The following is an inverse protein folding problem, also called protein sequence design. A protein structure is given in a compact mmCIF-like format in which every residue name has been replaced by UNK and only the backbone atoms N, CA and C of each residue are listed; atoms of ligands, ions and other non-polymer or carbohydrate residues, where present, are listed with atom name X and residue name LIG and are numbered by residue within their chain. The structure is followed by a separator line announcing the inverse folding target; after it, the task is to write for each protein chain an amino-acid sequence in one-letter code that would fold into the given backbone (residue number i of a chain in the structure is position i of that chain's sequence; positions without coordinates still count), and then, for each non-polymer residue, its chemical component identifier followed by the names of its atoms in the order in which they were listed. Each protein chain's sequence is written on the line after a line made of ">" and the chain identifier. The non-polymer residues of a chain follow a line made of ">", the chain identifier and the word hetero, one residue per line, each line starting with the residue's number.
data_IF_272418914835
#
_entry.id   IF_272418914835
#
_cell.length_a   1.000
_cell.length_b   1.000
_cell.length_c   1.000
_cell.angle_alpha   90.00
_cell.angle_beta   90.00
_cell.angle_gamma   90.00
#
_symmetry.space_group_name_H-M   'P 1'
#
loop_
_entity.id
_entity.type
_entity.pdbx_description
1 polymer ?
#
# COMPACT_ATOMS: atom_id res chain seq x y z
N UNK A 1 0.93 14.42 -6.46
CA UNK A 1 1.29 13.32 -5.72
C UNK A 1 2.10 12.30 -6.94
N UNK A 2 3.29 12.28 -7.52
CA UNK A 2 3.37 11.08 -8.85
C UNK A 2 3.12 9.88 -8.17
N UNK A 3 3.35 8.64 -8.59
CA UNK A 3 3.06 7.46 -8.64
C UNK A 3 3.88 7.05 -7.17
N UNK A 4 5.52 7.16 -8.10
CA UNK A 4 6.47 6.61 -7.13
C UNK A 4 6.48 7.29 -5.61
N UNK A 5 6.46 8.04 -5.73
CA UNK A 5 6.17 8.88 -4.25
C UNK A 5 5.26 8.97 -2.97
N UNK A 6 3.88 8.17 -4.02
CA UNK A 6 2.99 7.52 -3.66
C UNK A 6 2.73 6.54 -2.69
N UNK A 7 3.84 5.01 -3.14
CA UNK A 7 4.31 4.41 -2.81
C UNK A 7 5.18 4.22 -1.84
N UNK A 8 6.34 5.32 -1.55
CA UNK A 8 6.96 5.79 -1.05
C UNK A 8 7.05 6.44 0.42
N UNK A 9 5.90 7.54 0.22
CA UNK A 9 5.07 7.78 1.25
C UNK A 9 3.74 6.71 1.86
N UNK A 10 3.60 5.65 1.34
CA UNK A 10 2.46 4.32 1.70
C UNK A 10 3.27 3.47 2.72
N UNK A 11 4.41 3.27 2.20
CA UNK A 11 5.88 2.80 2.96
C UNK A 11 6.31 3.17 4.00
N UNK A 12 6.68 4.79 4.34
CA UNK A 12 6.75 5.19 5.33
C UNK A 12 5.83 5.58 6.34
N UNK A 13 4.69 5.19 5.90
CA UNK A 13 3.19 5.44 6.98
C UNK A 13 3.24 3.72 7.50
N UNK A 14 3.42 3.25 7.01
CA UNK A 14 3.28 1.59 7.18
C UNK A 14 4.23 1.33 8.45
N UNK A 15 5.90 2.01 7.81
CA UNK A 15 6.85 1.38 8.66
C UNK A 15 6.45 2.84 10.39
N UNK A 16 6.38 3.83 10.15
CA UNK A 16 5.89 4.80 11.19
C UNK A 16 4.52 4.31 12.04
N UNK A 17 3.89 3.36 11.58
CA UNK A 17 3.09 2.36 12.31
C UNK A 17 3.10 1.10 12.91
N UNK A 18 5.18 0.91 12.55
CA UNK A 18 5.44 -0.57 12.76
C UNK A 18 4.73 -1.66 12.29
N UNK A 19 4.26 -1.50 11.48
CA UNK A 19 3.57 -2.70 10.73
C UNK A 19 4.33 -3.51 9.54
N UNK A 20 5.21 -3.08 8.98
CA UNK A 20 6.43 -3.18 8.20
C UNK A 20 6.41 -4.88 8.16
N UNK A 21 7.11 -5.32 9.10
CA UNK A 21 6.85 -6.90 9.06
C UNK A 21 5.62 -7.81 8.76
N UNK A 22 3.98 -7.21 9.39
CA UNK A 22 2.92 -7.83 9.30
C UNK A 22 2.46 -7.61 7.77
N UNK A 23 2.53 -6.24 7.26
CA UNK A 23 2.52 -5.98 6.00
C UNK A 23 2.81 -6.76 4.91
N UNK A 24 4.28 -7.08 5.06
CA UNK A 24 5.20 -7.88 4.10
C UNK A 24 4.92 -9.19 4.11
N UNK A 25 4.89 -9.66 5.21
CA UNK A 25 3.73 -11.26 5.19
C UNK A 25 2.50 -11.26 5.01
N UNK A 26 1.76 -10.65 5.36
CA UNK A 26 0.06 -10.25 4.30
C UNK A 26 0.40 -10.30 2.78
N UNK A 27 0.90 -9.36 2.53
CA UNK A 27 1.17 -8.62 1.04
C UNK A 27 2.07 -9.78 0.41
N UNK A 28 2.94 -10.30 0.83
CA UNK A 28 4.16 -11.03 0.09
C UNK A 28 3.03 -12.59 -0.01
N UNK A 29 2.62 -13.36 1.25
CA UNK A 29 1.99 -14.52 1.20
C UNK A 29 0.35 -14.21 0.52
N UNK A 30 -0.23 -13.33 0.13
CA UNK A 30 -1.52 -13.40 -0.77
C UNK A 30 -1.31 -12.39 -1.34
N UNK A 31 -0.53 -11.77 -2.31
CA UNK A 31 -0.38 -11.03 -3.16
C UNK A 31 -2.05 -10.67 -3.92
N UNK A 32 -2.83 -11.96 -4.37
CA UNK A 32 -4.02 -11.83 -4.84
C UNK A 32 -5.29 -11.02 -4.08
N UNK A 33 -4.99 -11.05 -2.62
CA UNK A 33 -5.82 -10.51 -2.02
C UNK A 33 -5.76 -9.00 -2.22
N UNK A 34 -4.38 -8.20 -2.30
CA UNK A 34 -4.33 -6.89 -2.49
C UNK A 34 -4.77 -6.34 -3.99
N UNK A 35 -5.28 -7.11 -4.48
CA UNK A 35 -5.85 -6.75 -5.58
C UNK A 35 -7.19 -6.93 -5.52
N UNK A 36 -8.04 -7.99 -4.61
CA UNK A 36 -9.33 -8.51 -4.57
C UNK A 36 -9.46 -6.85 -3.26
N UNK A 37 -8.53 -6.46 -2.46
CA UNK A 37 -8.65 -5.26 -1.31
C UNK A 37 -8.74 -3.92 -2.81
N UNK A 38 -7.96 -3.83 -4.18
CA UNK A 38 -8.38 -2.85 -4.92
C UNK A 38 -9.89 -2.70 -5.16
N UNK A 39 -10.22 -3.50 -5.80
CA UNK A 39 -11.82 -4.02 -6.11
C UNK A 39 -12.81 -3.69 -5.18
N UNK A 40 -12.57 -3.85 -3.18
CA UNK A 40 -12.96 -3.78 -2.28
C UNK A 40 -13.01 -2.09 -2.23
N UNK A 41 -11.72 -1.44 -2.25
CA UNK A 41 -11.91 0.43 -2.06
C UNK A 41 -12.63 1.02 -3.30
N UNK A 42 -12.41 0.21 -4.78
CA UNK A 42 -13.21 1.35 -5.28
C UNK A 42 -14.55 0.86 -5.51
N UNK A 43 -15.20 -0.37 -5.02
CA UNK A 43 -16.57 -0.61 -4.57
C UNK A 43 -16.94 0.47 -3.18
N UNK A 44 -16.15 0.73 -1.96
CA UNK A 44 -16.29 1.54 -0.96
C UNK A 44 -16.35 3.12 -1.62
N UNK A 45 -15.39 3.33 -2.45
CA UNK A 45 -14.99 4.81 -3.03
C UNK A 45 -16.10 5.88 -2.79
N UNK A 46 -17.27 5.69 -2.99
CA UNK A 46 -18.20 7.01 -2.99
C UNK A 46 -18.64 7.08 -1.72
N UNK A 47 -18.69 6.43 -0.73
CA UNK A 47 -18.76 6.45 1.01
C UNK A 47 -17.22 7.03 1.17
N UNK A 48 -15.87 6.67 1.30
CA UNK A 48 -15.00 6.92 1.85
C UNK A 48 -14.77 8.40 1.16
N UNK A 49 -14.68 8.64 0.05
CA UNK A 49 -14.27 9.76 -0.54
C UNK A 49 -15.18 10.94 0.39
N UNK A 50 -16.35 10.96 0.73
CA UNK A 50 -16.80 11.84 1.77
C UNK A 50 -16.11 11.82 3.02
N UNK A 51 -15.34 10.95 3.55
CA UNK A 51 -14.54 11.49 4.73
C UNK A 51 -12.73 11.47 4.76
N UNK A 52 -12.69 10.87 3.61
CA UNK A 52 -10.50 10.83 2.82
C UNK A 52 -10.79 12.20 2.07
N UNK A 53 -9.34 12.19 1.79
CA UNK A 53 -8.87 13.23 1.03
C UNK A 53 -8.94 12.93 -0.44
N UNK A 54 -9.95 13.92 -1.37
CA UNK A 54 -9.59 13.57 -2.91
C UNK A 54 -9.00 12.69 -3.63
N UNK A 55 -8.91 11.50 -3.95
CA UNK A 55 -8.19 10.99 -4.97
C UNK A 55 -7.30 9.86 -4.04
N UNK A 56 -7.35 9.83 -2.61
CA UNK A 56 -6.68 8.70 -1.88
C UNK A 56 -6.77 7.32 -2.01
N UNK A 57 -8.49 7.47 -1.78
CA UNK A 57 -8.88 5.96 -2.00
C UNK A 57 -8.39 5.62 -3.57
N UNK A 58 -8.77 6.11 -4.77
CA UNK A 58 -8.56 5.80 -6.26
C UNK A 58 -6.63 5.48 -6.21
N UNK A 59 -5.91 6.32 -5.53
CA UNK A 59 -4.39 6.03 -5.34
C UNK A 59 -4.05 4.38 -4.67
N UNK A 60 -4.67 4.46 -3.83
CA UNK A 60 -4.54 3.22 -3.22
C UNK A 60 -5.54 2.10 -3.41
N UNK A 61 -6.54 1.97 -4.56
CA UNK A 61 -6.65 0.95 -5.09
C UNK A 61 -5.67 0.83 -6.35
N UNK A 62 -5.65 1.83 -7.22
CA UNK A 62 -4.00 1.78 -7.89
C UNK A 62 -3.29 1.09 -7.24
N UNK A 63 -2.68 1.62 -6.53
CA UNK A 63 -1.24 0.41 -5.45
C UNK A 63 -1.66 -0.62 -5.61
N UNK A 64 -2.69 -1.24 -4.79
CA UNK A 64 -3.26 -2.54 -4.58
C UNK A 64 -3.46 -3.15 -6.00
N UNK A 65 -4.04 -2.82 -6.86
CA UNK A 65 -4.45 -3.22 -7.96
C UNK A 65 -3.09 -3.70 -9.40
N UNK A 66 -2.32 -2.92 -8.98
CA UNK A 66 -0.96 -2.74 -9.66
C UNK A 66 0.36 -3.52 -9.31
N UNK A 67 0.42 -5.05 -9.80
CA UNK A 67 1.46 -5.96 -9.43
C UNK A 67 2.79 -5.01 -9.24
N UNK A 68 3.39 -4.08 -10.00
CA UNK A 68 4.60 -3.46 -10.42
C UNK A 68 4.48 -2.07 -9.14
N UNK A 69 3.97 -1.88 -8.73
CA UNK A 69 3.60 -0.66 -7.46
C UNK A 69 3.36 -1.23 -6.32
N UNK A 70 2.36 -3.08 -6.19
CA UNK A 70 2.63 -3.67 -5.40
C UNK A 70 4.11 -4.21 -4.82
N UNK A 71 4.94 -4.36 -5.93
CA UNK A 71 5.91 -4.85 -5.65
C UNK A 71 6.92 -4.07 -4.90
N UNK A 72 7.11 -2.68 -5.75
CA UNK A 72 7.92 -1.42 -5.50
C UNK A 72 7.32 -1.02 -3.84
N UNK A 73 6.41 -1.15 -3.14
CA UNK A 73 5.98 -1.46 -2.16
C UNK A 73 6.73 -2.07 -1.16
N UNK A 74 7.06 -3.62 -1.53
CA UNK A 74 6.90 -4.56 -0.63
C UNK A 74 8.93 -4.12 -0.66
N UNK A 75 9.26 -3.70 -1.66
CA UNK A 75 10.67 -3.88 -1.99
C UNK A 75 11.33 -2.52 -0.85
N UNK A 76 10.26 -1.55 -0.69
CA UNK A 76 10.77 -0.20 0.31
C UNK A 76 10.91 -1.17 1.70
N UNK A 77 9.21 -1.65 2.09
CA UNK A 77 9.33 -2.32 3.48
C UNK A 77 10.16 -2.93 4.03
N UNK A 78 10.89 -4.17 2.40
CA UNK A 78 12.09 -4.81 2.98
C UNK A 78 13.41 -3.92 3.69
N UNK A 79 13.85 -2.87 2.60
CA UNK A 79 14.87 -2.14 2.61
C UNK A 79 14.97 -1.28 4.12
N UNK A 80 13.75 -0.47 4.56
CA UNK A 80 13.36 0.04 5.91
C UNK A 80 13.98 -1.63 7.21
N UNK A 81 13.31 -2.97 6.88
CA UNK A 81 13.28 -3.84 7.80
C UNK A 81 14.67 -4.53 7.57
N UNK A 82 15.23 -4.50 6.62
CA UNK A 82 16.76 -5.31 6.64
C UNK A 82 17.83 -4.01 7.36
N UNK A 83 17.20 -2.73 6.89
CA UNK A 83 18.15 -1.13 7.01
C UNK A 83 17.84 -1.51 9.16
N UNK A 84 16.78 -1.64 9.81
CA UNK A 84 16.40 -1.80 10.78
C UNK A 84 16.96 -2.87 11.58
N UNK A 85 17.73 -3.80 11.33
CA UNK A 85 18.15 -5.16 11.58
C UNK A 85 19.51 -5.17 11.63
N UNK A 86 20.14 -3.69 11.16
CA UNK A 86 21.52 -3.57 11.31
C UNK A 86 21.98 -2.88 12.64
#
# INVERSE_FOLDING_TARGET
>A
MNKPEFVAHVAQKITDLNLTMPTLLLLEAHKPLAFIGSQLLLIAQPTLDLFMKPGLVENMADLLASPADLESLLQHLEAVEKGAKQ
#
